data_IF_460664121130
#
_entry.id   IF_460664121130
#
_cell.length_a   1.000
_cell.length_b   1.000
_cell.length_c   1.000
_cell.angle_alpha   90.00
_cell.angle_beta   90.00
_cell.angle_gamma   90.00
#
_symmetry.space_group_name_H-M   'P 1'
#
loop_
_entity.id
_entity.type
_entity.pdbx_description
1 polymer ?
#
# COMPACT_ATOMS: atom_id res chain seq x y z
N UNK A 1 -22.73 5.38 2.94
CA UNK A 1 -21.65 5.21 2.20
C UNK A 1 -21.77 3.43 1.91
N UNK A 2 -22.23 2.80 0.72
CA UNK A 2 -22.67 1.50 0.17
C UNK A 2 -21.64 0.45 0.68
N UNK A 3 -22.37 -0.41 1.61
CA UNK A 3 -21.25 -1.85 1.71
C UNK A 3 -20.40 -2.26 0.63
N UNK A 4 -20.76 -2.27 -0.41
CA UNK A 4 -20.12 -3.10 -1.43
C UNK A 4 -19.32 -2.35 -2.07
N UNK A 5 -19.10 -0.71 -2.29
CA UNK A 5 -18.11 0.28 -2.23
C UNK A 5 -17.48 -0.23 -1.25
N UNK A 6 -17.37 -0.30 -0.45
CA UNK A 6 -16.75 -0.22 0.42
C UNK A 6 -15.68 -1.75 0.39
N UNK A 7 -16.04 -2.57 0.36
CA UNK A 7 -15.32 -3.84 0.00
C UNK A 7 -14.53 -3.55 -1.41
N UNK A 8 -14.89 -3.05 -1.91
CA UNK A 8 -14.06 -2.75 -3.36
C UNK A 8 -13.16 -2.16 -3.25
N UNK A 9 -13.46 -0.98 -2.22
CA UNK A 9 -12.29 0.12 -2.32
C UNK A 9 -10.88 -0.01 -2.38
N UNK A 10 -10.30 -1.29 -1.70
CA UNK A 10 -9.16 -1.62 -1.88
C UNK A 10 -8.34 -2.07 -3.76
N UNK A 11 -9.43 -2.26 -4.30
CA UNK A 11 -8.93 -3.15 -5.48
C UNK A 11 -9.15 -2.04 -6.32
N UNK A 12 -9.77 -0.93 -5.92
CA UNK A 12 -10.11 0.53 -6.95
C UNK A 12 -8.98 1.29 -6.52
N UNK A 13 -8.22 1.40 -5.38
CA UNK A 13 -7.01 1.63 -4.76
C UNK A 13 -5.60 1.07 -5.35
N UNK A 14 -5.69 -0.25 -5.38
CA UNK A 14 -4.53 -0.80 -6.36
C UNK A 14 -4.54 -0.66 -7.64
N UNK A 15 -5.59 -0.50 -8.51
CA UNK A 15 -6.18 0.07 -10.01
C UNK A 15 -5.62 1.61 -10.30
N UNK A 16 -5.75 2.21 -9.13
CA UNK A 16 -5.62 4.03 -8.91
C UNK A 16 -3.63 3.65 -8.81
N UNK A 17 -3.29 3.06 -8.05
CA UNK A 17 -1.71 2.64 -7.72
C UNK A 17 -0.84 2.60 -8.82
N UNK A 18 -1.83 1.44 -9.70
CA UNK A 18 -0.98 1.23 -11.19
C UNK A 18 -1.04 2.28 -12.26
N UNK A 19 -1.46 3.14 -11.89
CA UNK A 19 -1.65 4.41 -12.71
C UNK A 19 -0.12 5.29 -12.56
N UNK A 20 0.52 4.97 -11.50
CA UNK A 20 1.98 5.17 -11.66
C UNK A 20 3.00 4.51 -11.68
N UNK A 21 2.70 3.41 -11.56
CA UNK A 21 4.03 1.82 -12.51
C UNK A 21 5.25 2.55 -12.97
N UNK A 22 4.79 3.44 -14.16
CA UNK A 22 5.96 3.85 -15.65
C UNK A 22 6.41 5.55 -14.21
N UNK A 23 6.40 5.82 -13.19
CA UNK A 23 6.92 6.29 -12.47
C UNK A 23 8.58 6.01 -11.66
N UNK A 24 8.04 4.36 -11.61
CA UNK A 24 9.48 3.94 -10.95
C UNK A 24 10.23 2.52 -12.14
N UNK A 25 11.23 2.84 -12.50
CA UNK A 25 12.01 2.45 -12.94
C UNK A 25 12.24 0.39 -12.83
N UNK A 26 11.97 0.48 -11.07
CA UNK A 26 11.84 -1.02 -10.62
C UNK A 26 10.50 -1.49 -10.04
N UNK A 27 10.59 -3.17 -10.59
CA UNK A 27 9.34 -3.60 -9.61
C UNK A 27 9.01 -3.63 -8.19
N UNK A 28 9.97 -3.19 -7.39
CA UNK A 28 10.34 -3.59 -5.48
C UNK A 28 9.79 -2.05 -5.65
N UNK A 29 10.31 -1.20 -5.92
CA UNK A 29 9.97 0.16 -5.93
C UNK A 29 7.98 0.52 -5.90
N UNK A 30 7.80 -0.10 -6.67
CA UNK A 30 6.10 -0.07 -6.59
C UNK A 30 5.23 -0.97 -5.80
N UNK A 31 5.90 -2.17 -5.89
CA UNK A 31 5.60 -3.07 -4.97
C UNK A 31 5.76 -1.86 -3.36
N UNK A 32 6.72 -1.50 -2.91
CA UNK A 32 7.17 -0.61 -1.63
C UNK A 32 5.97 0.36 -1.33
N UNK A 33 5.55 1.20 -2.68
CA UNK A 33 4.49 1.87 -2.92
C UNK A 33 3.22 1.12 -2.13
N UNK A 34 2.94 0.04 -2.89
CA UNK A 34 1.77 -0.95 -2.17
C UNK A 34 1.71 -1.01 -1.29
N UNK A 35 2.39 -1.35 -0.69
CA UNK A 35 2.65 -1.88 0.66
C UNK A 35 2.43 -0.61 2.14
N UNK A 36 3.59 0.33 1.41
CA UNK A 36 3.28 1.99 2.29
C UNK A 36 1.90 2.22 2.16
N UNK A 37 1.17 2.63 0.89
CA UNK A 37 -0.11 2.80 0.75
C UNK A 37 -0.84 1.87 1.37
N UNK A 38 -1.10 0.74 1.55
CA UNK A 38 -2.19 -0.30 2.10
C UNK A 38 -1.45 -0.29 3.55
N UNK A 39 -0.59 0.15 4.04
CA UNK A 39 -0.51 0.39 5.52
C UNK A 39 -1.15 1.61 5.87
N UNK A 40 -1.19 2.44 5.19
CA UNK A 40 -1.67 3.96 5.78
C UNK A 40 -3.54 3.89 6.23
N UNK A 41 -3.75 2.58 4.69
CA UNK A 41 -5.44 2.49 5.09
C UNK A 41 -5.99 1.50 5.19
N UNK A 42 -4.33 0.97 6.62
CA UNK A 42 -5.14 -0.85 6.97
C UNK A 42 -5.71 -0.76 8.49
N UNK A 43 -5.95 -1.24 9.30
CA UNK A 43 -6.20 -1.44 11.00
C UNK A 43 -4.90 -1.15 12.11
N UNK A 44 -3.83 -1.03 11.15
CA UNK A 44 -2.87 -0.70 12.12
C UNK A 44 -2.77 0.15 13.18
N UNK A 45 -2.34 -0.11 14.36
CA UNK A 45 -2.40 1.07 15.53
C UNK A 45 -1.32 1.94 15.01
N UNK A 46 -0.43 1.56 14.43
CA UNK A 46 0.14 3.10 14.10
C UNK A 46 0.96 3.21 12.54
N UNK A 47 0.80 3.69 11.38
CA UNK A 47 0.91 4.41 10.26
C UNK A 47 2.21 4.40 9.87
N UNK A 48 3.36 4.81 10.82
CA UNK A 48 4.85 4.86 10.41
C UNK A 48 5.28 3.78 9.72
N UNK A 49 6.28 4.09 9.43
CA UNK A 49 7.04 3.00 8.22
C UNK A 49 7.47 2.09 8.71
N UNK A 50 8.22 2.12 10.00
CA UNK A 50 8.26 0.45 10.99
C UNK A 50 7.32 -0.30 11.00
N UNK A 51 6.21 -0.12 11.62
CA UNK A 51 4.99 -0.81 11.94
C UNK A 51 4.55 -1.54 9.86
N UNK A 52 4.62 -0.54 9.50
CA UNK A 52 4.23 -1.30 7.71
C UNK A 52 5.17 -2.24 7.27
N UNK A 53 5.84 -1.90 7.55
CA UNK A 53 7.11 -2.38 6.68
C UNK A 53 6.88 -3.87 7.32
N UNK A 54 7.22 -3.98 8.91
CA UNK A 54 6.90 -5.08 9.46
C UNK A 54 5.86 -6.28 8.90
N UNK A 55 4.61 -5.33 9.20
CA UNK A 55 3.43 -5.98 8.48
C UNK A 55 3.21 -6.49 7.33
N UNK A 56 4.08 -5.79 6.47
CA UNK A 56 4.44 -6.03 5.24
C UNK A 56 5.24 -7.21 4.79
N UNK A 57 6.40 -7.89 5.75
CA UNK A 57 7.27 -8.60 5.76
C UNK A 57 8.56 -7.83 5.05
N UNK A 58 8.97 -6.64 5.08
CA UNK A 58 9.75 -5.82 4.48
C UNK A 58 10.90 -5.16 5.35
N UNK A 59 11.84 -5.36 5.01
CA UNK A 59 12.87 -4.54 5.71
C UNK A 59 12.58 -3.04 6.20
N UNK A 60 12.28 -2.28 7.36
CA UNK A 60 11.71 -0.74 7.28
C UNK A 60 12.53 -0.06 6.65
N UNK A 61 14.07 -0.23 6.59
CA UNK A 61 14.83 1.11 5.92
C UNK A 61 14.73 0.95 4.58
N UNK A 62 13.88 -0.30 3.39
CA UNK A 62 13.66 -0.63 2.48
C UNK A 62 11.98 0.21 2.03
N UNK A 63 11.81 -0.01 2.52
CA UNK A 63 9.61 0.58 2.80
C UNK A 63 10.10 2.25 2.14
#
# INVERSE_FOLDING_TARGET
MDVKRIKNMGKELNIFLAEFDDCFARSESRERLRNYIGGQVSDLPRKSIEPIALAAGVVPRTL
#
